data_IF_031718022712
#
_entry.id   IF_031718022712
#
_cell.length_a   1.000
_cell.length_b   1.000
_cell.length_c   1.000
_cell.angle_alpha   90.00
_cell.angle_beta   90.00
_cell.angle_gamma   90.00
#
_symmetry.space_group_name_H-M   'P 1'
#
loop_
_entity.id
_entity.type
_entity.pdbx_description
1 polymer ?
#
# COMPACT_ATOMS: atom_id res chain seq x y z
N UNK A 1 47.60 -18.42 -40.02
CA UNK A 1 47.80 -17.60 -39.81
C UNK A 1 46.66 -17.35 -38.49
N UNK A 2 48.03 -17.54 -37.20
CA UNK A 2 46.87 -17.24 -35.89
C UNK A 2 46.53 -15.66 -35.41
N UNK A 3 45.56 -15.33 -35.19
CA UNK A 3 45.59 -14.28 -34.49
C UNK A 3 45.77 -14.44 -33.43
N UNK A 4 47.20 -13.50 -32.66
CA UNK A 4 47.61 -13.51 -31.61
C UNK A 4 46.33 -12.18 -31.17
N UNK A 5 45.54 -12.87 -30.36
CA UNK A 5 44.74 -11.07 -29.64
C UNK A 5 45.33 -10.60 -28.12
N UNK A 6 45.73 -9.86 -28.80
CA UNK A 6 46.10 -8.69 -27.91
C UNK A 6 45.42 -8.29 -26.84
N UNK A 7 45.21 -9.18 -25.61
CA UNK A 7 44.78 -8.89 -24.51
C UNK A 7 44.28 -7.82 -23.54
N UNK A 8 43.50 -6.99 -23.93
CA UNK A 8 43.40 -5.81 -22.70
C UNK A 8 44.40 -5.76 -21.39
N UNK A 9 45.09 -4.46 -21.52
CA UNK A 9 45.94 -4.90 -19.96
C UNK A 9 45.63 -4.86 -18.79
N UNK A 10 45.12 -5.93 -17.43
CA UNK A 10 44.26 -5.53 -16.54
C UNK A 10 44.06 -4.05 -15.70
N UNK A 11 44.98 -3.39 -15.67
CA UNK A 11 45.08 -2.02 -14.75
C UNK A 11 44.39 -1.05 -15.43
N UNK A 12 44.33 -0.91 -17.39
CA UNK A 12 43.14 -0.54 -17.82
C UNK A 12 41.90 -1.09 -17.65
N UNK A 13 41.72 -2.29 -17.32
CA UNK A 13 39.84 -2.99 -17.21
C UNK A 13 39.72 -2.71 -15.94
N UNK A 14 40.36 -2.47 -14.89
CA UNK A 14 40.05 -1.70 -13.32
C UNK A 14 40.08 -0.48 -13.41
N UNK A 15 40.66 0.12 -14.19
CA UNK A 15 40.34 2.03 -14.07
C UNK A 15 39.19 2.47 -15.01
N UNK A 16 38.92 1.48 -16.35
CA UNK A 16 37.54 1.86 -16.78
C UNK A 16 36.47 1.35 -15.90
N UNK A 17 36.57 0.18 -15.14
CA UNK A 17 35.37 -0.71 -14.09
C UNK A 17 35.19 0.24 -12.93
N UNK A 18 36.49 0.68 -12.49
CA UNK A 18 36.09 2.38 -11.09
C UNK A 18 35.37 3.09 -11.96
N UNK A 19 36.04 3.79 -12.71
CA UNK A 19 35.21 5.10 -13.11
C UNK A 19 33.88 4.84 -13.38
N UNK A 20 33.07 3.59 -13.97
CA UNK A 20 32.11 3.53 -15.00
C UNK A 20 30.91 3.23 -13.24
N UNK A 21 31.66 2.85 -12.25
CA UNK A 21 30.90 2.44 -11.20
C UNK A 21 30.48 3.97 -10.06
N UNK A 22 31.94 4.85 -10.03
CA UNK A 22 32.04 5.88 -9.48
C UNK A 22 30.59 7.06 -10.51
N UNK A 23 31.03 6.60 -11.88
CA UNK A 23 29.91 7.63 -12.36
C UNK A 23 28.26 7.27 -12.16
N UNK A 24 27.85 5.68 -11.99
CA UNK A 24 26.59 5.68 -11.95
C UNK A 24 26.53 5.61 -10.12
N UNK A 25 27.31 5.69 -9.41
CA UNK A 25 27.27 6.24 -7.89
C UNK A 25 26.68 7.62 -7.92
N UNK A 26 27.47 8.32 -8.67
CA UNK A 26 26.92 9.61 -8.58
C UNK A 26 26.02 10.71 -9.59
N UNK A 27 25.60 9.63 -10.29
CA UNK A 27 24.28 9.81 -11.02
C UNK A 27 22.95 9.24 -9.97
N UNK A 28 23.17 8.00 -9.05
CA UNK A 28 22.17 7.62 -8.60
C UNK A 28 21.90 8.95 -7.23
N UNK A 29 22.93 9.78 -6.82
CA UNK A 29 23.12 10.87 -5.54
C UNK A 29 22.27 11.80 -6.11
N UNK A 30 23.04 11.70 -7.50
CA UNK A 30 22.25 13.46 -7.57
C UNK A 30 20.55 13.34 -8.31
N UNK A 31 20.52 11.95 -8.65
CA UNK A 31 18.74 11.63 -9.43
C UNK A 31 18.00 11.50 -8.10
N UNK A 32 18.57 11.04 -7.30
CA UNK A 32 17.92 9.96 -5.46
C UNK A 32 17.71 11.86 -5.12
N UNK A 33 18.79 12.53 -5.05
CA UNK A 33 18.13 14.13 -4.42
C UNK A 33 17.61 14.68 -4.67
N UNK A 34 17.41 15.02 -6.29
CA UNK A 34 16.13 15.72 -6.61
C UNK A 34 14.68 14.58 -6.79
N UNK A 35 14.63 13.63 -6.88
CA UNK A 35 13.20 12.73 -6.82
C UNK A 35 13.15 13.06 -5.73
N UNK A 36 13.88 12.81 -4.44
CA UNK A 36 13.36 12.81 -2.86
C UNK A 36 12.56 14.34 -2.81
N UNK A 37 13.51 15.11 -3.28
CA UNK A 37 13.11 15.98 -2.75
C UNK A 37 11.55 16.92 -3.91
N UNK A 38 11.64 16.22 -4.71
CA UNK A 38 10.36 16.21 -5.83
C UNK A 38 8.81 15.17 -5.34
N UNK A 39 9.45 14.44 -4.40
CA UNK A 39 8.77 13.48 -3.70
C UNK A 39 8.10 14.27 -2.23
N UNK A 40 8.48 15.17 -1.53
CA UNK A 40 8.90 15.56 -0.65
C UNK A 40 7.60 16.63 -1.17
N UNK A 41 7.83 17.32 -1.89
CA UNK A 41 7.10 18.02 -2.99
C UNK A 41 5.80 17.97 -2.75
N UNK A 42 5.73 17.16 -3.96
CA UNK A 42 4.58 16.23 -4.00
C UNK A 42 3.67 16.01 -2.79
N UNK A 43 4.40 15.41 -1.83
CA UNK A 43 3.48 14.90 -0.51
C UNK A 43 3.34 16.50 -0.12
N UNK A 44 4.13 17.47 0.36
CA UNK A 44 3.58 18.58 0.78
C UNK A 44 2.09 19.22 0.07
N UNK A 45 2.00 19.27 -1.09
CA UNK A 45 1.13 19.86 -2.06
C UNK A 45 0.23 19.19 -1.86
N UNK A 46 0.10 17.61 -1.78
CA UNK A 46 -1.01 16.46 -1.50
C UNK A 46 -1.95 16.92 -0.29
N UNK A 47 -1.03 16.82 0.97
CA UNK A 47 -1.30 17.44 1.97
C UNK A 47 -2.10 18.53 1.89
N UNK A 48 -1.42 20.00 1.81
CA UNK A 48 -1.96 20.90 1.52
C UNK A 48 -3.68 20.72 0.56
N UNK A 49 -4.07 20.14 -0.22
CA UNK A 49 -4.85 19.95 -1.34
C UNK A 49 -5.71 19.16 -0.51
N UNK A 50 -5.48 18.59 0.48
CA UNK A 50 -6.76 17.43 1.00
C UNK A 50 -6.74 18.23 2.19
N UNK A 51 -5.97 18.87 2.97
CA UNK A 51 -6.79 20.06 3.86
C UNK A 51 -7.59 20.91 3.22
N UNK A 52 -7.23 21.61 2.52
CA UNK A 52 -8.38 22.47 1.37
C UNK A 52 -9.18 21.85 0.80
N UNK A 53 -9.56 20.90 0.38
CA UNK A 53 -10.79 19.84 0.37
C UNK A 53 -11.61 19.55 1.23
N UNK A 54 -10.93 19.16 2.78
CA UNK A 54 -11.69 19.07 3.66
C UNK A 54 -12.07 20.65 4.41
N UNK A 55 -11.47 21.44 4.37
CA UNK A 55 -11.93 22.80 4.92
C UNK A 55 -12.93 22.92 3.74
N UNK A 56 -13.19 23.03 2.38
CA UNK A 56 -14.37 23.26 1.36
C UNK A 56 -15.39 22.20 1.52
N UNK A 57 -15.40 21.07 1.93
CA UNK A 57 -16.01 20.05 1.87
C UNK A 57 -17.01 20.05 3.44
N UNK A 58 -16.39 20.26 4.52
CA UNK A 58 -16.57 19.70 5.77
C UNK A 58 -17.47 21.63 6.24
N UNK A 59 -17.98 22.27 5.39
CA UNK A 59 -18.64 23.18 5.56
C UNK A 59 -20.36 22.86 6.18
N UNK A 60 -20.20 22.01 6.79
CA UNK A 60 -21.26 20.92 7.59
C UNK A 60 -20.49 20.94 9.05
N UNK A 61 -20.76 21.28 9.91
CA UNK A 61 -20.25 20.82 11.71
C UNK A 61 -20.68 19.62 11.41
N UNK A 62 -19.26 19.06 11.22
CA UNK A 62 -19.34 17.11 11.73
C UNK A 62 -20.03 17.03 13.06
N UNK A 63 -20.75 17.05 13.37
CA UNK A 63 -21.83 17.22 14.83
C UNK A 63 -20.51 16.36 16.20
N UNK A 64 -21.04 17.32 17.00
CA UNK A 64 -20.55 17.19 17.71
C UNK A 64 -19.20 16.27 18.64
N UNK A 65 -18.00 16.33 17.62
CA UNK A 65 -16.71 15.74 17.80
C UNK A 65 -15.72 16.71 17.16
N UNK A 66 -14.51 16.33 17.44
CA UNK A 66 -13.04 17.48 17.42
C UNK A 66 -12.89 17.31 16.42
N UNK A 67 -12.93 17.99 15.51
CA UNK A 67 -12.87 18.08 13.64
C UNK A 67 -11.21 17.84 13.56
N UNK A 68 -10.51 18.17 14.10
CA UNK A 68 -8.55 17.52 14.39
C UNK A 68 -8.78 16.20 13.96
N UNK A 69 -9.54 15.61 14.64
CA UNK A 69 -9.05 13.89 14.43
C UNK A 69 -8.96 13.66 12.89
N UNK A 70 -10.07 13.44 11.98
CA UNK A 70 -10.65 13.40 11.19
C UNK A 70 -9.31 14.10 10.25
N UNK A 71 -9.07 15.33 9.96
CA UNK A 71 -8.10 15.92 9.11
C UNK A 71 -6.46 15.69 9.51
N UNK A 72 -6.17 15.26 10.83
CA UNK A 72 -5.00 14.46 11.34
C UNK A 72 -4.87 13.02 10.22
N UNK A 73 -6.18 12.37 10.71
CA UNK A 73 -5.81 10.71 9.94
C UNK A 73 -6.39 11.17 8.61
N UNK A 74 -6.60 12.36 7.58
CA UNK A 74 -6.69 12.54 6.32
C UNK A 74 -5.53 12.90 5.73
N UNK A 75 -4.76 13.94 6.51
CA UNK A 75 -3.37 14.07 6.11
C UNK A 75 -2.39 12.73 5.85
N UNK A 76 -2.19 12.19 7.36
CA UNK A 76 -1.70 11.07 7.16
C UNK A 76 -2.31 9.80 6.07
N UNK A 77 -3.18 9.92 5.94
CA UNK A 77 -3.23 8.87 4.47
C UNK A 77 -3.15 8.96 3.55
N UNK A 78 -3.37 10.34 3.29
CA UNK A 78 -2.91 11.14 1.78
C UNK A 78 -0.86 11.36 1.63
N UNK A 79 -0.46 11.76 2.74
CA UNK A 79 0.38 11.28 2.63
C UNK A 79 1.06 9.68 2.45
N UNK A 80 0.93 8.90 3.02
CA UNK A 80 1.21 7.28 2.77
C UNK A 80 0.36 7.49 1.00
N UNK A 81 -0.21 7.74 0.60
CA UNK A 81 -1.07 7.78 -0.77
C UNK A 81 0.03 8.03 -2.03
N UNK A 82 0.14 9.37 -1.33
CA UNK A 82 1.06 10.43 -2.34
C UNK A 82 2.10 9.11 -2.46
N UNK A 83 2.85 8.52 -1.18
CA UNK A 83 4.39 8.19 -1.10
C UNK A 83 4.24 7.02 -2.08
N UNK A 84 3.02 6.41 -1.73
CA UNK A 84 2.88 5.19 -2.56
C UNK A 84 2.80 5.35 -3.99
N UNK A 85 1.89 5.91 -4.58
CA UNK A 85 1.95 6.53 -5.86
C UNK A 85 3.29 7.03 -6.42
N UNK A 86 3.76 7.55 -6.08
CA UNK A 86 5.03 7.83 -5.97
C UNK A 86 6.16 7.05 -6.55
N UNK A 87 6.35 5.97 -5.21
CA UNK A 87 6.88 4.34 -5.44
C UNK A 87 6.79 3.63 -6.90
N UNK A 88 5.42 3.58 -6.70
CA UNK A 88 5.04 3.10 -7.94
C UNK A 88 5.03 3.74 -9.61
N UNK A 89 5.07 4.97 -9.32
CA UNK A 89 5.32 5.77 -10.75
C UNK A 89 6.90 6.08 -11.12
N UNK A 90 7.68 5.80 -10.06
CA UNK A 90 9.19 5.60 -10.32
C UNK A 90 9.81 4.27 -10.90
N UNK A 91 8.81 3.08 -11.15
CA UNK A 91 9.30 1.87 -12.19
C UNK A 91 8.90 2.15 -13.72
N UNK A 92 8.56 3.34 -14.19
CA UNK A 92 8.67 4.00 -15.47
C UNK A 92 9.73 3.60 -15.81
N UNK A 93 10.76 4.33 -15.12
CA UNK A 93 12.27 4.96 -15.55
C UNK A 93 13.21 4.51 -14.85
N UNK A 94 12.94 3.49 -14.00
CA UNK A 94 13.52 3.11 -13.12
C UNK A 94 13.81 1.32 -12.96
N UNK A 95 14.75 0.30 -13.06
CA UNK A 95 14.70 -0.99 -12.06
C UNK A 95 13.53 -1.26 -11.51
N UNK A 96 12.49 -2.40 -11.35
CA UNK A 96 12.08 -2.42 -10.08
C UNK A 96 12.32 -2.72 -9.31
N UNK A 97 12.27 -1.96 -8.16
CA UNK A 97 12.39 -1.80 -6.75
C UNK A 97 11.29 -2.55 -6.09
N UNK A 98 11.59 -3.28 -5.14
CA UNK A 98 10.78 -4.45 -4.70
C UNK A 98 9.69 -4.00 -3.48
N UNK A 99 9.46 -2.39 -3.26
CA UNK A 99 8.89 -1.07 -3.06
C UNK A 99 8.30 -0.75 -3.28
N UNK A 100 8.22 -0.81 -5.19
CA UNK A 100 7.46 0.14 -5.83
C UNK A 100 6.69 -0.83 -6.40
N UNK A 101 6.96 -2.60 -6.39
CA UNK A 101 5.75 -3.05 -6.50
C UNK A 101 4.85 -3.65 -5.27
N UNK A 102 5.45 -3.50 -4.34
CA UNK A 102 4.66 -3.53 -2.60
C UNK A 102 3.48 -2.53 -2.72
N UNK A 103 4.16 -1.10 -3.40
CA UNK A 103 3.38 0.14 -3.44
C UNK A 103 2.35 -0.05 -4.61
N UNK A 104 2.53 -0.63 -5.95
CA UNK A 104 1.53 -0.49 -6.53
C UNK A 104 0.06 -1.78 -6.27
N UNK A 105 0.68 -3.21 -5.54
CA UNK A 105 0.04 -3.67 -5.05
C UNK A 105 -0.96 -3.03 -4.03
N UNK A 106 -0.25 -2.35 -3.34
CA UNK A 106 -1.25 -1.53 -2.19
C UNK A 106 -2.24 -0.53 -2.50
N UNK A 107 -1.76 0.02 -3.46
CA UNK A 107 -2.53 1.21 -4.11
C UNK A 107 -3.50 0.66 -5.16
N UNK A 108 -3.37 -0.92 -5.96
CA UNK A 108 -4.48 -1.67 -6.43
C UNK A 108 -5.34 -2.07 -5.65
N UNK A 109 -4.92 -2.59 -3.85
CA UNK A 109 -6.21 -3.19 -3.29
C UNK A 109 -7.09 -1.97 -2.28
N UNK A 110 -6.18 -0.75 -2.07
CA UNK A 110 -6.40 0.14 -1.60
C UNK A 110 -8.06 0.58 -2.32
N UNK A 111 -7.70 0.56 -3.97
CA UNK A 111 -8.71 1.10 -5.06
C UNK A 111 -9.65 -0.17 -5.22
N UNK A 112 -9.49 -1.55 -5.12
CA UNK A 112 -10.39 -2.45 -4.45
C UNK A 112 -11.65 -1.99 -3.67
N UNK A 113 -10.63 -1.80 -2.28
CA UNK A 113 -11.48 -1.98 -0.95
C UNK A 113 -12.57 -0.38 -1.24
N UNK A 114 -12.00 0.95 -2.08
CA UNK A 114 -12.68 1.68 -2.36
C UNK A 114 -14.09 1.12 -3.22
N UNK A 115 -13.90 0.69 -4.26
CA UNK A 115 -14.91 0.01 -5.24
C UNK A 115 -16.11 -0.79 -4.50
N UNK A 116 -15.64 -1.84 -3.28
CA UNK A 116 -16.36 -2.20 -2.20
C UNK A 116 -17.26 -1.66 -1.32
N UNK A 117 -16.00 -0.71 -1.01
CA UNK A 117 -17.18 0.63 -0.45
C UNK A 117 -17.83 1.19 -0.87
N UNK A 118 -18.11 2.10 -2.01
CA UNK A 118 -18.21 2.48 -2.98
C UNK A 118 -19.96 1.70 -3.63
N UNK A 119 -19.68 0.46 -3.80
CA UNK A 119 -20.87 -0.56 -4.08
C UNK A 119 -21.76 -1.02 -2.54
N UNK A 120 -21.40 -0.63 -1.03
CA UNK A 120 -22.02 -1.17 -0.37
C UNK A 120 -22.79 0.15 -0.25
N UNK A 121 -24.13 -0.71 0.97
CA UNK A 121 -25.16 0.24 0.89
C UNK A 121 -25.53 1.19 2.51
N UNK A 122 -24.21 0.74 3.27
CA UNK A 122 -23.81 1.43 4.53
C UNK A 122 -22.47 1.70 4.19
N UNK A 123 -22.17 3.09 4.26
CA UNK A 123 -20.62 3.64 4.37
C UNK A 123 -19.44 2.89 5.61
N UNK A 124 -20.49 2.60 6.37
CA UNK A 124 -19.63 2.08 7.71
C UNK A 124 -19.33 0.43 7.32
N UNK A 125 -18.73 -0.10 7.52
CA UNK A 125 -18.52 -1.57 7.32
C UNK A 125 -19.11 -2.32 8.25
N UNK A 126 -18.36 -1.94 9.86
CA UNK A 126 -18.32 -2.63 11.17
C UNK A 126 -20.34 -2.68 10.76
N UNK A 127 -20.86 -1.66 10.59
CA UNK A 127 -22.48 -1.62 10.44
C UNK A 127 -22.74 -2.81 9.58
N UNK A 128 -22.55 -2.71 8.22
CA UNK A 128 -23.06 -3.18 7.54
C UNK A 128 -22.40 -5.11 7.53
N UNK A 129 -21.19 -5.13 8.37
CA UNK A 129 -21.05 -6.36 8.33
C UNK A 129 -22.15 -7.60 9.45
N UNK A 130 -22.36 -6.11 10.85
CA UNK A 130 -22.82 -6.66 11.60
C UNK A 130 -24.09 -7.20 11.39
N UNK A 131 -24.92 -6.55 10.17
CA UNK A 131 -26.24 -6.24 9.44
C UNK A 131 -26.24 -7.83 8.55
N UNK A 132 -24.98 -8.36 8.49
CA UNK A 132 -25.24 -9.63 7.75
C UNK A 132 -25.14 -10.73 8.67
N UNK A 133 -25.85 -12.10 8.30
CA UNK A 133 -26.20 -12.97 8.98
C UNK A 133 -24.76 -13.66 9.81
N UNK A 134 -23.33 -13.45 9.05
CA UNK A 134 -22.70 -13.80 9.49
C UNK A 134 -21.65 -13.25 10.71
N UNK A 135 -21.89 -11.99 10.30
CA UNK A 135 -21.01 -10.99 10.93
C UNK A 135 -22.24 -11.05 12.43
N UNK A 136 -23.58 -11.14 12.37
CA UNK A 136 -24.56 -10.81 13.53
C UNK A 136 -24.55 -12.21 14.60
N UNK A 137 -24.08 -13.19 13.97
CA UNK A 137 -23.52 -15.02 14.74
C UNK A 137 -22.69 -14.78 15.36
N UNK A 138 -21.50 -14.56 14.51
CA UNK A 138 -19.89 -13.86 15.02
C UNK A 138 -19.78 -12.84 16.14
N UNK A 139 -20.66 -11.85 15.76
CA UNK A 139 -20.55 -10.73 16.94
C UNK A 139 -21.12 -11.84 18.41
N UNK A 140 -22.46 -12.13 18.29
CA UNK A 140 -23.12 -12.75 19.28
C UNK A 140 -22.67 -14.15 19.91
N UNK A 141 -21.41 -14.95 19.24
CA UNK A 141 -20.40 -15.95 19.94
C UNK A 141 -19.48 -15.55 20.51
N UNK A 142 -18.87 -14.65 19.45
CA UNK A 142 -17.49 -14.23 19.96
C UNK A 142 -17.20 -13.02 20.61
N UNK A 143 -18.11 -12.36 20.33
CA UNK A 143 -18.22 -10.77 21.01
C UNK A 143 -18.00 -9.45 19.45
N UNK A 144 -17.93 -8.68 19.84
CA UNK A 144 -17.96 -7.33 18.44
C UNK A 144 -16.69 -7.35 17.65
N UNK A 145 -15.81 -7.61 19.45
CA UNK A 145 -13.81 -7.57 18.68
C UNK A 145 -13.58 -8.27 17.86
N UNK A 146 -13.75 -9.69 18.68
CA UNK A 146 -13.63 -11.29 17.75
C UNK A 146 -14.09 -10.95 16.02
N UNK A 147 -15.51 -10.03 16.18
CA UNK A 147 -16.32 -10.65 14.78
C UNK A 147 -15.47 -9.19 13.78
N UNK A 148 -15.62 -8.18 14.25
CA UNK A 148 -14.42 -7.22 13.73
C UNK A 148 -12.90 -7.94 13.48
N UNK A 149 -12.19 -8.67 13.46
CA UNK A 149 -10.96 -9.00 13.65
C UNK A 149 -11.34 -10.28 12.09
N UNK A 150 -12.49 -11.04 12.55
CA UNK A 150 -13.00 -11.78 11.25
C UNK A 150 -13.42 -11.24 9.63
N UNK A 151 -13.68 -9.92 10.38
CA UNK A 151 -14.81 -9.25 9.26
C UNK A 151 -13.30 -8.23 8.67
N UNK A 152 -12.48 -7.96 9.22
CA UNK A 152 -10.84 -7.54 8.85
C UNK A 152 -9.92 -8.60 7.78
N UNK A 153 -9.83 -9.93 8.58
CA UNK A 153 -9.13 -10.96 8.18
C UNK A 153 -10.12 -11.39 6.61
N UNK A 154 -10.81 -11.70 6.50
CA UNK A 154 -11.48 -12.28 5.57
C UNK A 154 -12.14 -11.16 4.31
N UNK A 155 -12.15 -9.62 4.77
CA UNK A 155 -11.95 -8.87 3.50
C UNK A 155 -11.07 -8.32 2.89
N UNK A 156 -9.67 -8.79 4.00
CA UNK A 156 -8.11 -7.86 3.68
C UNK A 156 -7.38 -9.19 2.86
N UNK A 157 -7.78 -10.60 3.31
CA UNK A 157 -7.71 -11.77 2.42
C UNK A 157 -7.99 -11.61 1.14
N UNK A 158 -9.46 -11.04 0.53
CA UNK A 158 -9.70 -11.17 -0.67
C UNK A 158 -9.61 -9.93 -1.25
N UNK A 159 -9.38 -9.04 -0.84
CA UNK A 159 -8.49 -7.90 -1.40
C UNK A 159 -7.03 -7.81 -1.68
N UNK A 160 -6.38 -8.52 -0.89
CA UNK A 160 -5.17 -8.80 -1.16
C UNK A 160 -4.77 -9.70 -2.08
N UNK A 161 -5.79 -10.95 -2.15
CA UNK A 161 -5.70 -11.85 -3.29
C UNK A 161 -5.72 -11.11 -4.56
N UNK A 162 -6.77 -10.49 -4.60
CA UNK A 162 -7.12 -10.32 -6.20
C UNK A 162 -6.01 -9.24 -6.36
N UNK A 163 -5.62 -8.49 -5.32
CA UNK A 163 -4.79 -7.34 -5.93
C UNK A 163 -3.42 -8.18 -6.33
N UNK A 164 -2.97 -8.95 -5.41
CA UNK A 164 -1.70 -9.55 -5.90
C UNK A 164 -1.81 -10.43 -7.21
N UNK A 165 -2.88 -11.13 -7.30
CA UNK A 165 -3.03 -12.18 -8.77
C UNK A 165 -3.13 -11.16 -10.35
N UNK A 166 -4.39 -9.84 -9.75
CA UNK A 166 -3.93 -9.04 -11.04
C UNK A 166 -2.23 -8.34 -11.29
N UNK A 167 -2.21 -8.04 -10.30
CA UNK A 167 -0.77 -7.20 -10.58
C UNK A 167 0.42 -8.67 -10.82
N UNK A 168 0.40 -9.99 -10.62
CA UNK A 168 1.09 -11.10 -11.18
C UNK A 168 0.98 -11.47 -12.56
N UNK A 169 -0.28 -11.38 -12.63
CA UNK A 169 -0.55 -11.40 -14.17
C UNK A 169 -0.07 -10.63 -14.87
N UNK A 170 -0.23 -9.47 -15.08
CA UNK A 170 0.16 -7.78 -15.64
C UNK A 170 1.91 -8.05 -15.55
N UNK A 171 2.40 -8.24 -14.76
CA UNK A 171 3.94 -7.97 -14.72
C UNK A 171 4.76 -9.59 -14.25
N UNK A 172 3.77 -10.38 -15.71
CA UNK A 172 4.91 -12.10 -15.95
C UNK A 172 6.25 -11.81 -15.54
N UNK A 173 6.89 -12.65 -14.01
CA UNK A 173 7.94 -13.19 -14.15
C UNK A 173 9.29 -12.31 -12.66
N UNK A 174 8.40 -11.06 -12.41
CA UNK A 174 8.86 -10.42 -11.23
C UNK A 174 7.93 -11.11 -9.71
N UNK A 175 9.51 -11.33 -8.96
CA UNK A 175 9.47 -12.00 -7.41
C UNK A 175 8.94 -11.31 -6.67
N UNK A 176 7.52 -11.27 -6.17
CA UNK A 176 6.75 -10.36 -5.54
C UNK A 176 7.26 -10.81 -4.00
N UNK A 177 7.62 -9.76 -2.69
CA UNK A 177 7.77 -10.02 -1.85
C UNK A 177 6.43 -9.88 -0.53
N UNK A 178 6.09 -10.71 -0.34
CA UNK A 178 4.37 -10.69 0.51
C UNK A 178 4.46 -10.18 1.61
N UNK A 179 5.50 -10.10 2.20
CA UNK A 179 5.70 -8.98 3.83
C UNK A 179 5.21 -7.75 2.96
N UNK A 180 6.38 -6.94 2.29
CA UNK A 180 6.28 -5.39 1.69
C UNK A 180 5.14 -5.30 1.32
N UNK A 181 4.09 -5.89 0.13
CA UNK A 181 3.19 -5.96 -0.03
C UNK A 181 2.34 -5.92 0.72
N UNK A 182 2.46 -6.68 1.69
CA UNK A 182 0.97 -6.59 2.96
C UNK A 182 1.38 -5.46 3.58
N UNK A 183 2.43 -5.09 4.01
CA UNK A 183 2.56 -3.74 4.72
C UNK A 183 2.13 -2.31 3.81
N UNK A 184 2.36 -2.67 3.08
CA UNK A 184 1.83 -1.98 1.82
C UNK A 184 0.42 -1.32 1.94
N UNK A 185 -0.47 -2.82 1.72
CA UNK A 185 -1.55 -2.64 1.45
C UNK A 185 -2.14 -2.60 3.41
N UNK A 186 -1.42 -2.97 4.38
CA UNK A 186 -1.95 -2.18 5.78
C UNK A 186 -1.92 -1.14 6.14
N UNK A 187 -0.73 -0.55 5.74
CA UNK A 187 -0.64 0.91 6.33
C UNK A 187 -1.45 2.00 5.37
N UNK A 188 -2.28 1.50 3.78
CA UNK A 188 -2.99 2.67 3.13
C UNK A 188 -4.63 2.16 3.63
N UNK A 189 -4.44 0.98 4.35
CA UNK A 189 -6.31 0.74 4.96
C UNK A 189 -6.30 1.38 6.28
N UNK A 190 -4.99 0.97 7.47
CA UNK A 190 -5.23 1.07 8.78
C UNK A 190 -5.91 3.27 8.68
N UNK A 191 -5.82 4.30 8.16
CA UNK A 191 -6.33 4.95 8.34
C UNK A 191 -7.98 5.33 7.96
N UNK A 192 -8.33 4.49 6.82
CA UNK A 192 -9.69 4.04 7.14
C UNK A 192 -10.47 3.80 8.25
N UNK A 193 -9.33 2.75 8.63
CA UNK A 193 -10.41 1.45 9.93
C UNK A 193 -9.93 2.75 11.06
N UNK A 194 -9.26 3.11 10.84
CA UNK A 194 -9.14 4.33 12.71
C UNK A 194 -10.79 4.97 12.25
N UNK A 195 -10.34 5.97 11.01
CA UNK A 195 -12.22 6.85 10.92
C UNK A 195 -13.16 5.82 11.43
N UNK A 196 -13.53 5.03 11.09
CA UNK A 196 -14.43 4.07 10.99
C UNK A 196 -14.78 3.43 12.36
N UNK A 197 -13.37 3.59 13.21
CA UNK A 197 -13.15 2.96 14.62
C UNK A 197 -13.70 3.98 15.60
N UNK A 198 -13.98 5.12 15.22
CA UNK A 198 -14.20 6.06 15.87
C UNK A 198 -14.88 5.94 17.34
N UNK A 199 -16.44 5.30 16.81
CA UNK A 199 -17.24 5.54 18.03
C UNK A 199 -17.58 3.60 18.73
N UNK A 200 -16.11 3.26 18.13
CA UNK A 200 -16.31 1.44 18.74
C UNK A 200 -15.52 1.45 20.39
N UNK A 201 -15.08 0.29 20.66
CA UNK A 201 -14.73 0.40 21.53
C UNK A 201 -12.80 -0.11 21.53
N UNK A 202 -11.31 -0.02 22.14
CA UNK A 202 -10.76 -0.06 21.70
C UNK A 202 -9.81 -1.36 21.11
N UNK A 203 -10.85 -2.38 21.99
CA UNK A 203 -11.10 -3.78 21.73
C UNK A 203 -11.30 -4.20 19.86
N UNK A 204 -12.07 -3.59 19.69
CA UNK A 204 -12.54 -3.64 18.27
C UNK A 204 -11.46 -3.02 17.54
N UNK A 205 -11.22 -1.94 17.83
CA UNK A 205 -10.23 -1.34 16.85
C UNK A 205 -8.92 -1.85 16.71
N UNK A 206 -8.48 -2.30 17.60
CA UNK A 206 -7.28 -3.17 17.61
C UNK A 206 -7.24 -4.95 16.93
N UNK A 207 -8.63 -5.18 17.42
CA UNK A 207 -8.45 -6.76 17.18
C UNK A 207 -8.98 -6.65 15.30
N UNK A 208 -9.99 -5.45 14.63
CA UNK A 208 -9.70 -5.29 13.28
C UNK A 208 -8.04 -5.05 12.80
N UNK A 209 -7.40 -4.41 13.24
CA UNK A 209 -5.92 -3.62 12.37
C UNK A 209 -5.58 -4.94 12.66
N UNK A 210 -5.55 -5.91 13.95
CA UNK A 210 -5.07 -7.31 13.53
C UNK A 210 -5.40 -8.02 12.28
N UNK A 211 -6.75 -8.27 12.29
CA UNK A 211 -7.37 -9.14 11.61
C UNK A 211 -7.05 -8.64 9.83
N UNK A 212 -7.06 -7.50 9.77
CA UNK A 212 -6.12 -6.47 8.12
C UNK A 212 -5.47 -6.69 8.42
N UNK A 213 -3.85 -7.15 9.36
CA UNK A 213 -2.64 -6.90 8.84
C UNK A 213 -2.64 -8.78 8.61
N UNK A 214 -2.92 -9.49 9.64
CA UNK A 214 -2.72 -11.13 8.99
C UNK A 214 -3.89 -11.35 7.74
N UNK A 215 -4.95 -10.88 7.40
CA UNK A 215 -5.55 -11.11 6.19
C UNK A 215 -4.79 -10.31 4.74
N UNK A 216 -4.11 -9.17 5.14
CA UNK A 216 -3.25 -8.43 3.99
C UNK A 216 -2.29 -9.72 3.48
N UNK A 217 -1.40 -10.44 4.60
CA UNK A 217 -0.45 -11.14 4.55
C UNK A 217 -1.06 -12.48 3.63
N UNK A 218 -1.86 -13.16 4.77
CA UNK A 218 -2.30 -14.22 3.87
C UNK A 218 -3.15 -14.25 2.72
N UNK A 219 -3.95 -13.21 2.01
CA UNK A 219 -4.35 -12.91 0.58
C UNK A 219 -3.13 -12.56 -0.21
N UNK A 220 -2.26 -11.34 0.09
CA UNK A 220 -1.49 -11.66 -0.64
C UNK A 220 -0.14 -12.73 -1.20
N UNK A 221 -0.11 -13.52 0.02
CA UNK A 221 0.59 -14.77 0.06
C UNK A 221 0.10 -15.93 -0.98
N UNK A 222 -1.23 -15.84 -1.06
CA UNK A 222 -1.92 -16.76 -1.73
C UNK A 222 -2.46 -15.93 -3.20
N UNK A 223 -2.48 -15.04 -3.62
CA UNK A 223 -2.58 -14.31 -5.01
C UNK A 223 -1.51 -14.58 -5.35
N UNK A 224 0.35 -13.87 -5.09
CA UNK A 224 0.92 -14.27 -5.46
C UNK A 224 1.83 -15.96 -5.62
N UNK A 225 1.29 -16.74 -4.74
CA UNK A 225 1.31 -18.35 -5.55
C UNK A 225 0.48 -18.79 -6.44
N UNK A 226 -0.86 -18.49 -6.71
CA UNK A 226 -1.65 -18.73 -7.88
C UNK A 226 -1.70 -17.90 -9.58
N UNK A 227 -1.09 -16.86 -8.95
CA UNK A 227 -0.41 -16.25 -10.37
C UNK A 227 0.73 -16.46 -10.64
N UNK A 228 1.45 -17.19 -9.89
CA UNK A 228 2.41 -17.91 -10.78
C UNK A 228 2.09 -19.10 -11.57
N UNK A 229 3.27 -18.62 -12.85
CA UNK A 229 3.25 -19.82 -14.08
C UNK A 229 3.88 -21.26 -13.76
N UNK A 230 2.83 -22.37 -14.23
CA UNK A 230 3.54 -23.72 -13.64
C UNK A 230 4.80 -23.57 -14.63
N UNK A 231 5.67 -23.85 -14.23
CA UNK A 231 7.02 -24.24 -15.09
C UNK A 231 6.67 -25.74 -15.31
#
# INVERSE_FOLDING_TARGET
MESQGESTPDHLREGVASGILASIEQDVERRGGSTARRLVGAGVLGVVGTLGVMHLVLGHPMGHHPTWHASAVAVIWSGILIVSLAAYFLQIRTPSLPLAEAAGIGVLGLGLAGICGAACSNQHFLVWWADTQVGARLSGELGPALSASCFGLVVTIFIGAVAALVFTLSNRGRPIRPVLAALALFLLLAPGIALQSYDVSWGVFWLWLLGTAVGAYVGIALGTRVGRPVR
#
